data_IF_171158979005
#
_entry.id   IF_171158979005
#
_cell.length_a   1.000
_cell.length_b   1.000
_cell.length_c   1.000
_cell.angle_alpha   90.00
_cell.angle_beta   90.00
_cell.angle_gamma   90.00
#
_symmetry.space_group_name_H-M   'P 1'
#
loop_
_entity.id
_entity.type
_entity.pdbx_description
1 polymer ?
#
# COMPACT_ATOMS: atom_id res chain seq x y z
N UNK A 1 20.14 -13.89 10.85
CA UNK A 1 18.47 -14.61 11.01
C UNK A 1 17.59 -13.18 10.34
N UNK A 2 16.80 -13.70 9.67
CA UNK A 2 16.18 -12.56 8.76
C UNK A 2 15.19 -12.53 9.93
N UNK A 3 14.36 -10.88 9.90
CA UNK A 3 13.48 -10.34 10.83
C UNK A 3 12.16 -10.79 10.10
N UNK A 4 11.30 -11.30 10.99
CA UNK A 4 10.01 -11.86 10.54
C UNK A 4 8.86 -10.63 11.05
N UNK A 5 7.99 -9.92 9.76
CA UNK A 5 7.32 -9.20 10.04
C UNK A 5 5.89 -9.27 9.47
N UNK A 6 4.74 -9.06 10.34
CA UNK A 6 3.67 -9.60 9.95
C UNK A 6 2.62 -8.71 9.43
N UNK A 7 1.68 -8.11 8.46
CA UNK A 7 1.29 -6.63 7.96
C UNK A 7 -0.05 -7.25 7.59
N UNK A 8 -0.96 -7.00 8.64
CA UNK A 8 -2.51 -6.89 8.47
C UNK A 8 -2.97 -6.51 7.27
N UNK A 9 -4.04 -6.47 6.21
CA UNK A 9 -4.77 -5.56 5.29
C UNK A 9 -3.69 -5.49 4.28
N UNK A 10 -3.79 -5.72 3.70
CA UNK A 10 -2.93 -5.31 1.90
C UNK A 10 -3.46 -4.30 0.68
N UNK A 11 -4.34 -3.68 1.79
CA UNK A 11 -4.53 -2.50 0.57
C UNK A 11 -3.49 -1.38 0.37
N UNK A 12 -3.45 -0.29 0.11
CA UNK A 12 -2.65 0.97 -0.07
C UNK A 12 -1.68 1.40 0.79
N UNK A 13 -1.92 1.12 2.05
CA UNK A 13 -1.03 1.29 3.44
C UNK A 13 -0.01 0.04 3.63
N UNK A 14 -0.63 -0.76 3.64
CA UNK A 14 0.23 -1.70 4.34
C UNK A 14 0.97 -2.13 2.85
N UNK A 15 0.49 -1.90 1.59
CA UNK A 15 1.12 -2.59 0.59
C UNK A 15 2.67 -1.21 1.00
N UNK A 16 2.46 -0.19 0.72
CA UNK A 16 3.54 0.82 0.94
C UNK A 16 4.56 0.60 2.48
N UNK A 17 3.77 0.40 3.16
CA UNK A 17 4.84 -0.10 4.09
C UNK A 17 5.28 -1.54 4.45
N UNK A 18 5.01 -2.46 3.58
CA UNK A 18 6.17 -3.28 2.74
C UNK A 18 7.11 -2.94 1.72
N UNK A 19 6.58 -2.44 0.76
CA UNK A 19 7.32 -1.64 0.04
C UNK A 19 8.58 -0.90 0.50
N UNK A 20 8.18 0.34 1.57
CA UNK A 20 9.20 1.07 2.29
C UNK A 20 10.48 -0.15 3.42
N UNK A 21 9.95 -0.95 3.87
CA UNK A 21 10.54 -1.58 4.27
C UNK A 21 11.15 -2.26 4.32
N UNK A 22 11.27 -2.89 2.63
CA UNK A 22 12.19 -3.60 1.76
C UNK A 22 12.93 -2.87 0.99
N UNK A 23 12.36 -1.27 0.92
CA UNK A 23 13.33 -0.38 0.34
C UNK A 23 14.69 -0.21 1.46
N UNK A 24 14.29 0.30 2.40
CA UNK A 24 15.13 0.68 3.55
C UNK A 24 15.52 -0.31 4.74
N UNK A 25 15.57 -1.19 4.70
CA UNK A 25 15.91 -2.42 5.78
C UNK A 25 17.41 -2.78 5.21
N UNK A 26 18.51 -2.28 6.65
CA UNK A 26 19.54 -2.60 6.42
C UNK A 26 20.23 -4.34 6.76
N UNK A 27 19.46 -4.54 6.71
CA UNK A 27 19.33 -6.20 7.29
C UNK A 27 18.15 -7.35 6.59
N UNK A 28 18.61 -8.51 6.46
CA UNK A 28 17.28 -9.60 6.12
C UNK A 28 16.22 -9.62 6.57
N UNK A 29 14.80 -9.10 6.24
CA UNK A 29 13.36 -9.30 6.62
C UNK A 29 12.22 -10.12 5.55
N UNK A 30 11.99 -10.69 6.33
CA UNK A 30 10.31 -11.45 5.76
C UNK A 30 9.29 -10.32 6.31
N UNK A 31 8.57 -10.38 5.13
CA UNK A 31 7.54 -10.05 5.38
C UNK A 31 6.26 -10.34 5.03
N UNK A 32 5.31 -11.14 5.36
CA UNK A 32 4.03 -11.83 5.46
C UNK A 32 2.99 -10.51 5.05
N UNK A 33 2.69 -10.46 4.27
CA UNK A 33 1.18 -9.24 4.07
C UNK A 33 0.37 -10.34 3.64
N UNK A 34 -0.85 -9.76 4.76
CA UNK A 34 -2.39 -10.78 5.13
C UNK A 34 -3.38 -10.22 4.20
N UNK A 35 -4.12 -10.06 3.33
CA UNK A 35 -5.17 -9.56 2.93
C UNK A 35 -6.16 -10.60 2.73
N UNK A 36 -6.87 -10.32 2.91
CA UNK A 36 -8.72 -11.41 2.49
C UNK A 36 -9.32 -11.44 1.16
N UNK A 37 -8.93 -10.22 0.80
CA UNK A 37 -8.83 -10.29 -0.59
C UNK A 37 -8.36 -10.82 -1.64
N UNK A 38 -8.55 -10.87 -2.87
CA UNK A 38 -7.89 -11.37 -3.74
C UNK A 38 -6.46 -10.70 -4.35
N UNK A 39 -6.90 -9.49 -4.09
CA UNK A 39 -6.36 -8.09 -4.89
C UNK A 39 -5.67 -7.49 -3.58
N UNK A 40 -4.07 -7.43 -3.82
CA UNK A 40 -3.18 -6.10 -2.57
C UNK A 40 -3.54 -4.80 -3.57
N UNK A 41 -2.74 -4.07 -2.78
CA UNK A 41 -2.94 -2.32 -3.26
C UNK A 41 -4.07 -1.23 -3.04
N UNK A 42 -5.18 -1.81 -3.78
CA UNK A 42 -6.21 -1.17 -3.68
C UNK A 42 -7.12 -1.04 -2.41
N UNK A 43 -7.06 -2.10 -1.32
CA UNK A 43 -7.88 -1.42 -0.39
C UNK A 43 -9.65 -1.35 -0.43
N UNK A 44 -9.96 -0.67 0.39
CA UNK A 44 -11.06 -0.33 0.15
C UNK A 44 -11.51 1.05 -0.62
N UNK A 45 -10.37 1.99 -0.16
CA UNK A 45 -10.18 3.47 -1.03
C UNK A 45 -10.22 3.43 -2.44
N UNK A 46 -9.22 2.11 -3.05
CA UNK A 46 -9.14 2.35 -4.52
C UNK A 46 -9.95 1.01 -5.30
N UNK A 47 -10.60 0.43 -4.28
CA UNK A 47 -11.13 -1.22 -5.11
C UNK A 47 -12.67 -0.94 -5.55
N UNK A 48 -13.35 0.50 -5.89
CA UNK A 48 -14.62 0.95 -6.00
C UNK A 48 -14.85 0.41 -7.79
N UNK A 49 -15.36 -0.29 -8.07
CA UNK A 49 -15.71 -0.29 -9.39
C UNK A 49 -16.99 0.69 -10.33
N UNK A 50 -17.18 2.03 -9.64
CA UNK A 50 -17.63 3.11 -10.44
C UNK A 50 -16.67 4.26 -10.69
N UNK A 51 -17.12 4.31 -12.11
CA UNK A 51 -16.52 5.01 -12.81
C UNK A 51 -16.30 7.05 -11.86
N UNK A 52 -17.32 6.96 -10.96
CA UNK A 52 -17.56 8.54 -10.33
C UNK A 52 -17.83 8.26 -8.91
N UNK A 53 -16.62 7.46 -8.42
CA UNK A 53 -16.22 7.58 -7.25
C UNK A 53 -15.82 8.16 -6.49
N UNK A 54 -16.18 9.53 -5.23
CA UNK A 54 -16.08 10.20 -4.72
C UNK A 54 -15.40 9.68 -3.63
N UNK A 55 -14.24 10.90 -4.21
CA UNK A 55 -12.98 11.14 -3.02
C UNK A 55 -13.30 12.32 -1.90
N UNK A 56 -12.64 12.48 -0.83
CA UNK A 56 -12.82 13.36 -0.10
C UNK A 56 -11.24 14.15 -0.52
N UNK A 57 -10.71 13.79 -1.04
CA UNK A 57 -9.33 14.31 -1.95
C UNK A 57 -9.38 14.18 -3.26
N UNK A 58 -8.42 15.40 -4.31
CA UNK A 58 -8.51 14.71 -5.64
C UNK A 58 -7.41 13.30 -5.71
N UNK A 59 -7.77 12.76 -6.45
CA UNK A 59 -7.18 11.34 -6.67
C UNK A 59 -5.78 11.64 -6.67
N UNK A 60 -5.17 12.35 -7.67
CA UNK A 60 -3.60 12.76 -7.88
C UNK A 60 -3.17 13.26 -6.61
N UNK A 61 -3.64 13.79 -5.48
CA UNK A 61 -2.81 14.14 -4.61
C UNK A 61 -2.88 12.82 -3.11
N UNK A 62 -3.94 11.50 -3.86
CA UNK A 62 -3.82 10.61 -2.37
C UNK A 62 -2.21 9.67 -2.96
N UNK A 63 -1.32 9.79 -3.78
CA UNK A 63 -0.29 9.04 -3.94
C UNK A 63 0.94 9.16 -3.01
N UNK A 64 1.55 7.76 -2.81
CA UNK A 64 2.43 7.76 -1.82
C UNK A 64 3.61 8.00 -2.31
N UNK A 65 4.08 8.40 -3.32
CA UNK A 65 5.30 8.96 -3.77
C UNK A 65 5.46 10.13 -4.00
N UNK A 66 5.95 11.01 -4.08
CA UNK A 66 5.67 12.69 -4.67
C UNK A 66 5.84 12.56 -6.28
N UNK A 67 5.02 12.68 -7.03
CA UNK A 67 4.93 13.41 -8.05
C UNK A 67 5.04 14.61 -8.18
N UNK A 68 6.09 15.17 -8.63
CA UNK A 68 6.50 16.57 -9.05
C UNK A 68 5.25 16.85 -10.11
N UNK A 69 3.77 17.17 -8.97
CA UNK A 69 3.27 18.14 -10.45
C UNK A 69 3.59 19.66 -10.35
N UNK A 70 4.01 19.82 -11.43
CA UNK A 70 4.03 21.32 -12.17
C UNK A 70 2.66 21.69 -12.62
#
# INVERSE_FOLDING_TARGET
>A
MAQKIAIIGGGFSGVMVAIHLLEKSTYPVNIYLIEQRNQLGEGIAYSTPSDHHLLNVSAGKMSSFVSGFR
#
